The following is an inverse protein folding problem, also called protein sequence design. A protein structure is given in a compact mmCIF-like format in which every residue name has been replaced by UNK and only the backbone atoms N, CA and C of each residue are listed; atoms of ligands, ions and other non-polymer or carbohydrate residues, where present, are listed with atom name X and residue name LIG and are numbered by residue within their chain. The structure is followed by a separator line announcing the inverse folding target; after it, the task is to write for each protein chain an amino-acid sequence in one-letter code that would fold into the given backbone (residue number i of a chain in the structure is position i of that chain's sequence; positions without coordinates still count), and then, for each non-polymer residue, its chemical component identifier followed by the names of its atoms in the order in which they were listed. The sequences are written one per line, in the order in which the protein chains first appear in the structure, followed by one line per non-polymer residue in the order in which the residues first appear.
data_IF_764006179046
#
_entry.id   IF_764006179046
#
_cell.length_a   1.000
_cell.length_b   1.000
_cell.length_c   1.000
_cell.angle_alpha   90.00
_cell.angle_beta   90.00
_cell.angle_gamma   90.00
#
_symmetry.space_group_name_H-M   'P 1'
#
loop_
_entity.id
_entity.type
_entity.pdbx_description
1 polymer ?
#
# COMPACT_ATOMS: atom_id res chain seq x y z
N UNK A 1 2.24 -7.34 -15.26
CA UNK A 1 3.17 -6.31 -14.05
C UNK A 1 2.85 -6.79 -12.75
N UNK A 2 1.20 -7.20 -12.86
CA UNK A 2 1.37 -7.39 -11.28
C UNK A 2 1.72 -9.23 -10.80
N UNK A 3 1.92 -10.06 -12.02
CA UNK A 3 2.31 -11.22 -11.54
C UNK A 3 4.07 -11.34 -11.12
N UNK A 4 4.89 -10.32 -12.02
CA UNK A 4 6.21 -10.16 -11.81
C UNK A 4 6.41 -9.42 -10.41
N UNK A 5 5.23 -8.08 -10.29
CA UNK A 5 5.18 -7.41 -8.88
C UNK A 5 4.80 -8.65 -7.45
N UNK A 6 4.23 -9.49 -7.81
CA UNK A 6 4.26 -10.36 -6.90
C UNK A 6 5.40 -11.30 -6.65
N UNK A 7 5.96 -11.67 -7.71
CA UNK A 7 6.96 -12.27 -8.00
C UNK A 7 8.19 -11.71 -7.12
N UNK A 8 8.24 -10.65 -7.18
CA UNK A 8 9.30 -9.90 -6.37
C UNK A 8 8.93 -9.11 -5.02
N UNK A 9 7.92 -9.40 -4.52
CA UNK A 9 7.08 -9.11 -3.42
C UNK A 9 7.52 -10.35 -2.10
N UNK A 10 7.43 -11.52 -3.11
CA UNK A 10 7.06 -12.96 -2.33
C UNK A 10 8.45 -13.45 -2.35
N UNK A 11 9.54 -13.39 -3.21
CA UNK A 11 10.46 -13.76 -3.22
C UNK A 11 11.81 -12.94 -2.87
N UNK A 12 11.62 -11.99 -2.75
CA UNK A 12 12.85 -10.51 -2.62
C UNK A 12 12.50 -9.19 -1.51
N UNK A 13 13.49 -8.84 -0.82
CA UNK A 13 13.60 -8.23 -0.18
C UNK A 13 12.84 -6.71 -0.35
N UNK A 14 12.78 -6.90 -1.49
CA UNK A 14 12.75 -4.97 -2.05
C UNK A 14 11.57 -4.26 -1.65
N UNK A 15 10.47 -5.04 -1.70
CA UNK A 15 8.91 -4.24 -0.90
C UNK A 15 9.27 -3.94 0.70
N UNK A 16 10.10 -5.10 1.19
CA UNK A 16 10.13 -4.81 2.67
C UNK A 16 11.38 -3.59 3.27
N UNK A 17 12.15 -3.45 1.95
CA UNK A 17 12.61 -2.40 2.74
C UNK A 17 12.36 -1.00 2.13
N UNK A 18 11.39 -1.10 1.37
CA UNK A 18 10.67 0.26 0.58
C UNK A 18 9.41 0.42 1.76
N UNK A 19 9.13 -0.76 2.54
CA UNK A 19 7.93 -0.76 3.29
C UNK A 19 8.67 0.18 4.47
N UNK A 20 9.89 -0.05 5.05
CA UNK A 20 10.73 0.56 5.98
C UNK A 20 9.92 1.70 6.66
N UNK A 21 9.85 2.57 5.84
CA UNK A 21 9.63 4.22 5.76
C UNK A 21 8.48 4.56 6.87
N UNK A 22 7.18 3.42 6.40
CA UNK A 22 5.95 3.46 6.81
C UNK A 22 5.68 2.48 8.51
N UNK A 23 6.94 1.68 8.62
CA UNK A 23 7.00 0.81 10.03
C UNK A 23 6.43 2.05 11.17
N UNK A 24 7.27 3.30 11.64
CA UNK A 24 7.05 4.08 12.44
C UNK A 24 5.75 5.02 12.75
N UNK A 25 5.63 5.03 11.33
CA UNK A 25 3.58 5.64 11.03
C UNK A 25 2.85 4.65 11.59
N UNK A 26 2.85 3.33 11.30
CA UNK A 26 2.00 2.13 11.75
C UNK A 26 2.37 2.12 13.00
N UNK A 27 3.26 1.99 13.31
CA UNK A 27 3.34 1.87 15.11
C UNK A 27 3.21 3.12 16.02
N UNK A 28 3.32 4.47 15.43
CA UNK A 28 2.49 5.53 15.83
C UNK A 28 1.24 5.28 16.14
N UNK A 29 0.55 4.99 14.97
CA UNK A 29 -0.61 4.98 14.81
C UNK A 29 -1.33 3.59 16.04
N UNK A 30 -0.55 3.25 16.30
CA UNK A 30 -0.72 1.41 17.13
C UNK A 30 -1.48 0.70 16.12
N UNK A 31 -1.08 0.28 14.93
CA UNK A 31 -1.27 -0.82 14.16
C UNK A 31 -0.92 -2.35 14.46
N UNK A 32 -1.16 -2.86 14.72
CA UNK A 32 -0.99 -4.19 15.36
C UNK A 32 -0.19 -4.97 13.55
N UNK A 33 0.91 -5.74 14.15
CA UNK A 33 1.78 -6.94 13.08
C UNK A 33 2.75 -5.22 11.50
N UNK A 34 2.21 -3.74 12.20
CA UNK A 34 3.04 -2.79 11.45
C UNK A 34 3.86 -3.16 10.50
N UNK A 35 5.23 -4.21 10.60
CA UNK A 35 6.00 -4.40 10.10
C UNK A 35 5.73 -5.12 8.41
N UNK A 36 4.70 -6.39 8.74
CA UNK A 36 3.95 -7.09 7.91
C UNK A 36 3.22 -6.23 7.03
N UNK A 37 2.54 -5.26 8.04
CA UNK A 37 1.31 -4.29 6.89
C UNK A 37 2.14 -3.28 6.35
N UNK A 38 3.43 -2.85 7.02
CA UNK A 38 4.23 -1.80 5.32
C UNK A 38 4.33 -2.39 4.45
N UNK A 39 4.81 -4.03 4.53
CA UNK A 39 5.24 -4.10 3.14
C UNK A 39 4.07 -4.31 2.42
N UNK A 40 2.77 -4.27 2.81
CA UNK A 40 1.51 -4.63 1.97
C UNK A 40 1.33 -3.32 1.21
N UNK A 41 1.50 -1.83 2.18
CA UNK A 41 0.90 -0.66 1.59
C UNK A 41 1.73 -0.67 0.47
N UNK A 42 3.19 -0.59 0.34
CA UNK A 42 3.86 -0.35 -0.64
C UNK A 42 3.67 -1.30 -2.38
N UNK A 43 3.39 -2.66 -1.66
CA UNK A 43 2.93 -3.43 -2.94
C UNK A 43 2.15 -3.18 -3.42
N UNK A 44 0.76 -2.32 -2.66
CA UNK A 44 -0.16 -1.40 -3.42
C UNK A 44 -0.25 -0.85 -4.27
N UNK A 45 1.09 -0.08 -4.73
CA UNK A 45 1.84 0.51 -5.82
C UNK A 45 1.96 -0.03 -6.90
N UNK A 46 2.28 -1.50 -6.95
CA UNK A 46 2.45 -2.10 -8.17
C UNK A 46 0.90 -2.41 -8.72
N UNK A 47 -0.18 -3.08 -7.47
CA UNK A 47 -1.22 -3.58 -7.73
C UNK A 47 -2.54 -3.16 -6.96
N UNK A 48 -3.72 -3.24 -7.06
CA UNK A 48 -4.43 -3.04 -5.83
C UNK A 48 -5.09 -4.27 -4.98
N UNK A 49 -4.72 -5.47 -5.55
CA UNK A 49 -5.34 -6.43 -5.02
C UNK A 49 -4.20 -7.30 -4.22
N UNK A 50 -3.00 -7.12 -4.29
CA UNK A 50 -1.53 -7.73 -3.72
C UNK A 50 -1.78 -7.54 -2.32
N UNK A 51 -1.72 -6.53 -2.05
CA UNK A 51 -1.44 -6.16 -0.21
C UNK A 51 -2.75 -6.60 0.64
N UNK A 52 -3.98 -7.20 -0.15
CA UNK A 52 -4.89 -7.90 0.53
C UNK A 52 -4.40 -9.12 0.24
N UNK A 53 -4.07 -9.90 -0.55
CA UNK A 53 -3.17 -11.49 -0.53
C UNK A 53 -2.20 -11.60 -0.26
N UNK A 54 -1.32 -10.98 0.25
CA UNK A 54 -0.16 -10.90 0.77
C UNK A 54 -0.30 -10.48 2.49
N UNK A 55 -1.48 -10.39 2.72
CA UNK A 55 -1.63 -9.75 4.21
C UNK A 55 -2.82 -10.36 4.50
N UNK A 56 -3.45 -12.01 4.06
CA UNK A 56 -3.93 -12.43 4.29
C UNK A 56 -3.78 -13.82 5.60
N UNK A 57 -2.67 -13.85 5.46
CA UNK A 57 -1.63 -14.02 7.32
C UNK A 57 -2.13 -13.31 8.09
N UNK A 58 -2.12 -12.22 8.19
CA UNK A 58 -2.33 -11.31 9.40
C UNK A 58 -3.41 -11.44 10.38
N UNK A 59 -2.83 -11.77 11.42
CA UNK A 59 -4.04 -11.85 12.58
C UNK A 59 -5.26 -10.95 13.01
N UNK A 60 -4.44 -9.81 13.18
CA UNK A 60 -5.65 -8.80 13.14
C UNK A 60 -6.39 -8.07 12.81
N UNK A 61 -7.76 -7.97 12.55
CA UNK A 61 -8.84 -7.59 11.97
C UNK A 61 -8.71 -6.07 11.92
N UNK A 62 -8.44 -5.54 12.89
CA UNK A 62 -7.86 -3.89 12.53
C UNK A 62 -6.94 -3.97 11.68
N UNK A 63 -5.91 -4.59 11.35
CA UNK A 63 -4.43 -4.42 10.50
C UNK A 63 -5.15 -5.07 9.11
N UNK A 64 -5.96 -5.88 8.74
CA UNK A 64 -6.75 -6.49 8.04
C UNK A 64 -7.57 -5.30 7.45
N UNK A 65 -8.10 -5.04 7.85
CA UNK A 65 -9.13 -3.99 7.62
C UNK A 65 -8.62 -2.42 7.20
N UNK A 66 -7.20 -2.00 7.87
CA UNK A 66 -6.30 -1.19 7.11
C UNK A 66 -5.76 -1.40 6.09
N UNK A 67 -5.33 -2.87 5.54
CA UNK A 67 -4.59 -2.83 4.35
C UNK A 67 -6.00 -2.74 3.16
N UNK A 68 -6.98 -3.60 3.97
CA UNK A 68 -7.93 -3.19 2.32
C UNK A 68 -8.86 -1.99 2.38
N UNK A 69 -9.09 -0.94 3.27
CA UNK A 69 -8.94 0.31 2.92
C UNK A 69 -8.62 1.08 2.21
N UNK A 70 -6.86 1.04 2.44
CA UNK A 70 -5.58 1.44 2.32
C UNK A 70 -5.59 1.20 0.35
N UNK A 71 -5.71 -0.11 0.32
CA UNK A 71 -5.10 -0.86 -1.41
C UNK A 71 -6.54 -0.24 -2.57
N UNK A 72 -7.54 -0.06 -1.99
CA UNK A 72 -9.11 0.41 -2.48
C UNK A 72 -8.46 1.96 -2.69
N UNK A 73 -8.14 2.74 -1.56
CA UNK A 73 -8.00 4.27 -1.72
C UNK A 73 -6.96 4.53 -2.28
N UNK A 74 -5.73 3.87 -2.91
CA UNK A 74 -4.87 4.38 -3.39
C UNK A 74 -4.76 4.77 -5.24
N UNK A 75 -5.82 3.76 -5.41
CA UNK A 75 -6.20 4.54 -6.82
C UNK A 75 -5.32 4.30 -7.74
N UNK A 76 -3.45 4.89 -7.46
CA UNK A 76 -2.79 5.15 -8.57
C UNK A 76 -1.77 3.43 -8.52
N UNK A 77 -2.29 2.57 -9.40
CA UNK A 77 -1.12 1.52 -9.33
C UNK A 77 -0.86 0.99 -10.68
N UNK A 78 0.46 0.84 -11.04
CA UNK A 78 0.78 0.58 -12.31
C UNK A 78 0.70 -0.75 -12.86
N UNK A 79 -0.20 -1.38 -12.70
CA UNK A 79 -0.87 -2.64 -13.51
C UNK A 79 -1.77 -1.83 -14.26
N UNK A 80 -2.11 -1.04 -14.15
CA UNK A 80 -3.09 -0.02 -15.05
C UNK A 80 -3.77 1.52 -14.98
N UNK A 81 -3.92 1.64 -14.13
CA UNK A 81 -4.19 3.51 -14.19
C UNK A 81 -2.34 4.41 -14.32
N UNK A 82 -1.54 4.05 -13.37
CA UNK A 82 0.04 4.80 -13.48
C UNK A 82 0.16 4.55 -15.12
N UNK A 83 0.16 3.24 -15.89
CA UNK A 83 0.64 3.23 -17.41
C UNK A 83 -0.70 4.06 -17.94
N UNK A 84 -1.56 4.29 -17.87
CA UNK A 84 -2.74 4.94 -18.43
C UNK A 84 -2.59 6.16 -18.33
N UNK A 85 -2.18 6.96 -17.45
CA UNK A 85 -1.34 8.06 -16.61
C UNK A 85 -0.57 8.39 -18.03
N UNK A 86 0.60 7.76 -17.68
CA UNK A 86 1.96 7.51 -18.51
C UNK A 86 1.44 8.00 -20.07
N UNK A 87 0.86 7.30 -20.48
CA UNK A 87 0.36 6.84 -22.08
C UNK A 87 -0.45 8.02 -22.22
N UNK A 88 -1.20 9.13 -21.71
CA UNK A 88 -2.51 9.64 -22.03
C UNK A 88 -1.39 11.20 -22.13
N UNK A 89 -1.90 12.71 -22.30
CA UNK A 89 -1.65 14.05 -23.05
C UNK A 89 -1.41 14.68 -21.41
N UNK A 90 -1.67 13.91 -20.25
CA UNK A 90 -1.25 13.87 -19.28
C UNK A 90 0.33 14.25 -18.87
N UNK A 91 1.08 15.60 -18.32
CA UNK A 91 2.36 15.26 -18.58
C UNK A 91 2.71 15.07 -17.51
N UNK A 92 2.64 14.31 -16.59
CA UNK A 92 3.07 12.74 -15.31
C UNK A 92 4.09 12.45 -15.54
N UNK A 93 5.24 12.13 -15.25
CA UNK A 93 6.48 11.70 -15.10
C UNK A 93 6.06 10.15 -13.67
N UNK A 94 6.50 9.16 -13.81
CA UNK A 94 6.96 7.98 -13.08
C UNK A 94 7.08 8.34 -11.61
N UNK A 95 8.15 9.59 -11.06
CA UNK A 95 8.16 10.12 -10.02
C UNK A 95 7.03 10.95 -9.82
N UNK A 96 6.56 11.69 -10.24
CA UNK A 96 4.63 12.34 -9.97
C UNK A 96 4.12 11.00 -9.41
N UNK A 97 4.37 10.03 -10.40
CA UNK A 97 2.97 9.01 -9.72
C UNK A 97 3.46 8.32 -8.28
N UNK A 98 4.79 8.20 -7.87
CA UNK A 98 5.61 7.56 -6.65
C UNK A 98 4.76 8.95 -5.52
N UNK A 99 5.36 9.90 -5.50
CA UNK A 99 5.20 11.07 -5.24
C UNK A 99 3.23 11.00 -5.06
N UNK A 100 2.46 11.12 -5.74
CA UNK A 100 1.24 10.95 -5.61
C UNK A 100 0.52 9.91 -4.68
N UNK A 101 0.93 8.96 -4.87
CA UNK A 101 0.70 7.33 -4.32
C UNK A 101 1.52 7.46 -2.56
N UNK A 102 2.23 8.44 -2.22
CA UNK A 102 2.48 8.38 -0.72
C UNK A 102 2.23 9.31 -0.15
N UNK A 103 1.55 10.57 -1.42
CA UNK A 103 0.96 11.54 -0.65
C UNK A 103 -0.77 11.14 -0.17
N UNK A 104 -1.24 10.07 -0.90
CA UNK A 104 -2.35 9.84 -0.48
C UNK A 104 -2.71 8.83 0.32
N UNK A 105 -1.76 8.02 0.33
CA UNK A 105 -1.03 6.68 1.42
C UNK A 105 -0.49 7.43 2.63
N UNK A 106 -0.37 8.48 3.09
CA UNK A 106 -0.19 9.73 4.25
C UNK A 106 -1.56 10.09 4.35
N UNK A 107 -2.26 10.64 3.51
CA UNK A 107 -3.43 11.54 3.70
C UNK A 107 -4.46 10.42 4.44
N UNK A 108 -4.51 9.44 3.67
CA UNK A 108 -5.80 8.61 3.62
C UNK A 108 -5.59 7.42 5.22
N UNK A 109 -4.13 7.18 5.04
CA UNK A 109 -3.88 5.97 6.47
C UNK A 109 -4.10 6.48 8.27
N UNK A 110 -4.05 7.50 8.17
CA UNK A 110 -4.40 8.29 10.01
C UNK A 110 -5.85 7.70 9.73
N UNK A 111 -6.58 8.14 8.87
CA UNK A 111 -8.49 8.46 8.71
C UNK A 111 -8.94 6.96 8.61
N UNK A 112 -8.11 5.98 8.07
CA UNK A 112 -8.73 4.97 7.92
C UNK A 112 -7.98 4.32 9.49
N UNK A 113 -7.58 4.58 9.83
CA UNK A 113 -6.53 3.72 11.24
C UNK A 113 -7.50 4.25 12.21
N UNK A 114 -7.95 5.33 12.36
CA UNK A 114 -8.86 6.09 13.18
C UNK A 114 -9.90 4.88 13.39
N UNK A 115 -10.69 5.15 11.89
CA UNK A 115 -12.20 4.33 11.73
C UNK A 115 -11.53 2.34 11.97
N UNK A 116 -10.31 2.29 11.76
CA UNK A 116 -10.40 0.93 12.53
C UNK A 116 -10.11 0.84 13.77
N UNK A 117 -10.08 1.75 14.70
CA UNK A 117 -9.68 1.55 16.10
C UNK A 117 -11.09 1.95 16.79
N UNK A 118 -12.41 2.32 16.23
CA UNK A 118 -13.63 2.43 16.53
C UNK A 118 -14.19 1.16 16.16
N UNK A 119 -13.78 0.47 15.22
CA UNK A 119 -14.91 -0.85 15.06
C UNK A 119 -14.26 -2.00 15.67
N UNK A 120 -13.29 -2.04 15.99
CA UNK A 120 -12.00 -3.50 16.22
C UNK A 120 -11.45 -2.90 17.35
#
# INVERSE_FOLDING_TARGET
IGTLALIIAEYTPIFKFLGMPFIPLLELLRVPEAKEASQTLIVGFADMFLPTVIGSTIKSDLTRFVIACTSVTQLIYMSEVGGLLIGSKIPVSIKDLIIIFIERTIVTLPIIVLIAHILF
#
